data_IF_755171645812
#
_entry.id   IF_755171645812
#
_cell.length_a   1.000
_cell.length_b   1.000
_cell.length_c   1.000
_cell.angle_alpha   90.00
_cell.angle_beta   90.00
_cell.angle_gamma   90.00
#
_symmetry.space_group_name_H-M   'P 1'
#
loop_
_entity.id
_entity.type
_entity.pdbx_description
1 polymer ?
#
# COMPACT_ATOMS: atom_id res chain seq x y z
N UNK A 1 -22.21 -3.71 -3.24
CA UNK A 1 -21.35 -2.54 -2.68
C UNK A 1 -20.15 -2.71 -3.84
N UNK A 2 -20.00 -1.61 -4.14
CA UNK A 2 -18.75 -1.55 -4.97
C UNK A 2 -17.63 -0.94 -4.54
N UNK A 3 -16.50 -2.30 -4.40
CA UNK A 3 -15.09 -2.11 -3.38
C UNK A 3 -14.47 -1.22 -4.53
N UNK A 4 -14.33 -1.07 -5.55
CA UNK A 4 -12.98 -0.40 -6.70
C UNK A 4 -12.50 0.78 -5.61
N UNK A 5 -11.20 0.64 -6.55
CA UNK A 5 -10.52 1.73 -5.69
C UNK A 5 -11.02 3.20 -6.36
N UNK A 6 -11.38 3.51 -7.57
CA UNK A 6 -12.47 4.49 -7.63
C UNK A 6 -13.19 5.24 -6.85
N UNK A 7 -14.47 3.62 -6.23
CA UNK A 7 -15.50 4.05 -5.27
C UNK A 7 -14.78 4.61 -3.93
N UNK A 8 -13.43 3.55 -3.30
CA UNK A 8 -13.00 3.79 -1.76
C UNK A 8 -12.35 4.79 -2.00
N UNK A 9 -11.65 5.66 -3.04
CA UNK A 9 -10.90 6.96 -3.04
C UNK A 9 -12.02 7.76 -2.72
N UNK A 10 -13.05 7.93 -3.61
CA UNK A 10 -13.82 8.91 -3.23
C UNK A 10 -14.98 9.00 -1.95
N UNK A 11 -15.31 7.59 -1.15
CA UNK A 11 -15.41 7.82 0.11
C UNK A 11 -14.35 8.37 0.81
N UNK A 12 -12.96 8.25 0.97
CA UNK A 12 -11.74 9.00 1.63
C UNK A 12 -11.77 10.30 1.09
N UNK A 13 -11.94 10.72 0.35
CA UNK A 13 -12.15 12.13 -0.18
C UNK A 13 -12.85 12.89 0.67
N UNK A 14 -14.35 12.05 0.53
CA UNK A 14 -15.56 12.87 1.28
C UNK A 14 -15.16 12.62 2.39
N UNK A 15 -14.90 11.95 3.27
CA UNK A 15 -14.60 11.93 5.05
C UNK A 15 -13.30 13.00 4.97
N UNK A 16 -12.36 13.15 4.11
CA UNK A 16 -11.32 14.41 4.30
C UNK A 16 -11.95 15.62 4.31
N UNK A 17 -12.74 15.91 3.13
CA UNK A 17 -13.35 17.22 2.80
C UNK A 17 -14.72 17.79 4.24
N UNK A 18 -15.03 16.61 4.38
CA UNK A 18 -16.48 16.71 5.72
C UNK A 18 -15.31 17.27 6.84
N UNK A 19 -13.89 17.06 7.15
CA UNK A 19 -13.09 18.05 8.32
C UNK A 19 -12.45 19.06 7.56
N UNK A 20 -12.31 19.17 6.38
CA UNK A 20 -11.43 20.76 5.72
C UNK A 20 -9.75 19.99 6.31
N UNK A 21 -9.84 18.95 5.93
CA UNK A 21 -8.49 18.68 5.85
C UNK A 21 -7.75 18.75 4.72
N UNK A 22 -7.96 18.71 3.28
CA UNK A 22 -7.35 18.74 2.05
C UNK A 22 -5.91 19.90 2.58
N UNK A 23 -6.36 20.77 3.36
CA UNK A 23 -4.84 21.96 3.15
C UNK A 23 -3.92 21.48 3.70
N UNK A 24 -4.30 20.34 4.84
CA UNK A 24 -3.13 19.81 5.33
C UNK A 24 -2.17 18.39 4.55
N UNK A 25 -2.84 18.18 3.70
CA UNK A 25 -2.69 16.86 2.62
C UNK A 25 -1.90 16.58 1.73
N UNK A 26 -0.85 18.17 1.59
CA UNK A 26 -0.41 18.30 0.26
C UNK A 26 1.02 17.02 0.17
N UNK A 27 1.24 17.07 -1.31
CA UNK A 27 2.03 15.46 -1.28
C UNK A 27 3.15 15.19 -0.29
N UNK A 28 4.06 16.13 0.13
CA UNK A 28 5.22 15.29 1.24
C UNK A 28 4.81 14.98 2.47
N UNK A 29 3.69 15.88 2.83
CA UNK A 29 2.68 15.24 3.73
C UNK A 29 2.05 14.06 4.34
N UNK A 30 0.97 13.66 2.84
CA UNK A 30 0.78 12.29 2.64
C UNK A 30 2.48 11.39 2.41
N UNK A 31 3.24 11.48 1.63
CA UNK A 31 4.36 10.38 2.10
C UNK A 31 4.97 10.18 3.15
N UNK A 32 4.98 11.59 3.71
CA UNK A 32 5.09 11.17 5.44
C UNK A 32 4.49 10.30 6.01
N UNK A 33 3.06 10.59 6.23
CA UNK A 33 2.49 9.65 6.81
C UNK A 33 2.39 8.76 6.12
N UNK A 34 2.32 7.98 4.78
CA UNK A 34 2.40 6.65 4.40
C UNK A 34 3.57 5.99 5.22
N UNK A 35 4.47 6.81 5.01
CA UNK A 35 6.12 5.87 5.98
C UNK A 35 5.39 5.73 7.14
N UNK A 36 4.91 6.61 7.77
CA UNK A 36 4.68 6.20 9.47
C UNK A 36 3.43 5.56 9.36
N UNK A 37 2.77 5.28 9.08
CA UNK A 37 1.69 4.36 9.01
C UNK A 37 2.33 2.67 8.77
N UNK A 38 3.10 2.91 7.29
CA UNK A 38 4.03 1.83 6.93
C UNK A 38 4.80 0.93 8.01
N UNK A 39 5.26 2.58 8.66
CA UNK A 39 6.47 1.74 9.89
C UNK A 39 5.64 1.32 11.11
N UNK A 40 4.09 1.63 11.56
CA UNK A 40 3.14 0.94 12.14
C UNK A 40 3.03 -0.59 11.99
N UNK A 41 2.91 -0.93 10.74
CA UNK A 41 2.67 -2.41 10.54
C UNK A 41 3.81 -3.10 10.90
N UNK A 42 4.99 -2.45 10.27
CA UNK A 42 6.41 -3.19 10.92
C UNK A 42 6.73 -3.25 11.84
N UNK A 43 6.42 -2.51 13.16
CA UNK A 43 6.39 -2.77 13.92
C UNK A 43 5.89 -4.10 14.92
N UNK A 44 4.48 -5.00 14.27
CA UNK A 44 4.15 -5.91 14.65
C UNK A 44 5.33 -7.09 14.21
N UNK A 45 6.24 -6.68 13.43
CA UNK A 45 7.12 -7.82 13.07
C UNK A 45 8.45 -7.95 13.59
N UNK A 46 8.63 -6.58 14.15
CA UNK A 46 10.47 -6.37 14.88
C UNK A 46 10.59 -7.83 15.83
N UNK A 47 11.62 -8.14 15.72
CA UNK A 47 12.31 -8.87 16.16
C UNK A 47 11.67 -10.36 16.51
N UNK A 48 10.90 -10.38 15.78
CA UNK A 48 9.78 -12.03 15.32
C UNK A 48 10.87 -12.90 14.04
N UNK A 49 10.64 -14.16 14.71
CA UNK A 49 11.52 -14.89 13.44
C UNK A 49 10.22 -15.43 12.15
N UNK A 50 10.23 -15.88 11.31
CA UNK A 50 9.45 -16.33 10.65
C UNK A 50 8.20 -17.36 10.74
N UNK A 51 8.38 -18.11 12.24
CA UNK A 51 7.12 -18.85 12.34
C UNK A 51 6.39 -17.87 13.16
N UNK A 52 7.04 -16.88 14.21
CA UNK A 52 6.46 -15.68 15.10
C UNK A 52 5.44 -14.57 14.24
N UNK A 53 6.15 -14.12 12.91
CA UNK A 53 5.80 -13.69 12.34
C UNK A 53 4.18 -13.98 11.60
N UNK A 54 4.44 -15.11 11.39
CA UNK A 54 2.71 -16.31 11.29
C UNK A 54 2.19 -15.63 11.89
N UNK A 55 2.43 -16.25 12.89
CA UNK A 55 1.65 -16.60 13.93
C UNK A 55 1.23 -14.70 14.56
N UNK A 56 1.61 -13.42 14.34
CA UNK A 56 1.14 -12.36 14.25
C UNK A 56 0.08 -12.22 13.98
N UNK A 57 -0.12 -12.83 12.53
CA UNK A 57 -0.98 -12.42 11.53
C UNK A 57 -2.17 -12.83 12.36
N UNK A 58 -2.27 -14.11 12.53
CA UNK A 58 -3.25 -14.46 13.30
C UNK A 58 -4.17 -14.15 14.80
N UNK A 59 -2.57 -13.48 15.41
CA UNK A 59 -2.74 -12.75 16.99
C UNK A 59 -3.54 -11.82 16.97
N UNK A 60 -2.83 -10.94 15.64
CA UNK A 60 -2.87 -9.30 15.49
C UNK A 60 -3.47 -9.31 14.48
N UNK A 61 -4.71 -9.58 14.13
CA UNK A 61 -5.46 -9.97 12.57
C UNK A 61 -6.13 -8.56 12.57
N UNK A 62 -6.18 -7.97 14.05
CA UNK A 62 -7.45 -6.67 13.62
C UNK A 62 -6.46 -5.47 13.25
N UNK A 63 -5.76 -5.22 14.21
CA UNK A 63 -4.56 -4.73 14.30
C UNK A 63 -3.87 -4.47 12.91
N UNK A 64 -3.50 -5.42 12.41
CA UNK A 64 -2.50 -5.44 11.25
C UNK A 64 -3.72 -5.28 9.62
N UNK A 65 -5.15 -5.67 10.40
CA UNK A 65 -5.66 -4.73 8.89
C UNK A 65 -6.11 -3.45 9.22
N UNK A 66 -6.32 -2.98 10.25
CA UNK A 66 -5.88 -1.65 10.63
C UNK A 66 -5.08 -0.49 9.99
N UNK A 67 -3.75 -1.39 9.77
CA UNK A 67 -2.93 -0.57 10.22
C UNK A 67 -2.24 -0.50 8.01
N UNK A 68 -2.74 -1.98 7.67
CA UNK A 68 -2.77 -1.91 6.20
C UNK A 68 -3.75 -0.91 5.58
N UNK A 69 -4.79 -0.74 5.99
CA UNK A 69 -5.93 -0.08 5.53
C UNK A 69 -5.77 1.52 5.72
N UNK A 70 -4.59 1.90 6.66
CA UNK A 70 -4.43 3.46 7.06
C UNK A 70 -3.46 3.56 5.85
N UNK A 71 -2.24 2.46 5.00
CA UNK A 71 -1.53 2.68 4.41
C UNK A 71 -2.33 2.89 3.12
N UNK A 72 -3.17 2.06 2.35
CA UNK A 72 -4.03 2.10 1.62
C UNK A 72 -4.84 3.58 1.54
N UNK A 73 -5.65 3.45 2.44
CA UNK A 73 -6.35 5.47 2.83
C UNK A 73 -5.21 5.74 2.25
N UNK A 74 -4.50 6.22 2.88
CA UNK A 74 -3.45 7.33 1.86
C UNK A 74 -3.28 7.23 0.87
N UNK A 75 -2.68 6.15 0.38
CA UNK A 75 -1.87 6.14 -0.67
C UNK A 75 -2.96 6.52 -1.54
N UNK A 76 -4.40 5.56 -1.63
CA UNK A 76 -5.47 5.86 -2.47
C UNK A 76 -6.11 7.35 -2.63
N UNK A 77 -5.72 8.18 -1.26
CA UNK A 77 -5.85 9.70 -1.54
C UNK A 77 -4.36 10.84 -2.47
N UNK A 78 -3.24 10.33 -1.61
CA UNK A 78 -2.39 10.66 -2.36
C UNK A 78 -2.51 10.78 -4.05
N UNK A 79 -2.51 9.35 -4.11
CA UNK A 79 -3.04 9.04 -6.29
C UNK A 79 -3.25 10.18 -6.36
N UNK A 80 -5.05 10.59 -5.68
CA UNK A 80 -5.87 11.05 -6.14
C UNK A 80 -5.61 12.64 -6.30
N UNK A 81 -5.01 13.08 -5.70
CA UNK A 81 -4.64 14.52 -5.04
C UNK A 81 -3.59 14.76 -6.06
N UNK A 82 -2.70 13.73 -6.43
CA UNK A 82 -1.66 14.25 -7.10
C UNK A 82 -2.44 14.20 -9.21
N UNK A 83 -3.67 13.69 -9.48
CA UNK A 83 -3.82 13.23 -10.84
C UNK A 83 -3.21 11.51 -11.25
N UNK A 84 -3.27 11.10 -10.39
CA UNK A 84 -2.23 9.57 -10.25
C UNK A 84 -3.48 8.46 -10.93
N UNK A 85 -3.82 8.21 -11.95
CA UNK A 85 -4.79 7.04 -12.16
C UNK A 85 -4.01 5.63 -11.40
N UNK A 86 -4.11 5.59 -10.22
CA UNK A 86 -3.35 4.15 -9.76
C UNK A 86 -3.82 2.54 -10.14
N UNK A 87 -4.59 2.33 -10.50
CA UNK A 87 -4.82 1.41 -11.19
C UNK A 87 -4.23 1.21 -12.75
N UNK A 88 -4.26 2.12 -13.21
CA UNK A 88 -3.33 2.06 -14.54
C UNK A 88 -1.76 2.49 -14.56
N UNK A 89 -1.30 2.44 -13.55
CA UNK A 89 -0.28 2.88 -13.00
C UNK A 89 0.32 1.02 -12.77
N UNK A 90 -0.54 0.68 -11.91
CA UNK A 90 -0.59 -0.55 -11.57
C UNK A 90 -0.47 -1.50 -12.46
N UNK A 91 -1.18 -1.99 -13.14
CA UNK A 91 -0.88 -2.43 -14.64
C UNK A 91 0.34 -2.22 -15.24
N UNK A 92 0.51 -0.97 -15.52
CA UNK A 92 1.56 -0.37 -16.21
C UNK A 92 2.65 -1.30 -15.55
N UNK A 93 2.77 -1.30 -14.39
CA UNK A 93 3.88 -2.08 -13.22
C UNK A 93 4.10 -2.99 -13.31
N UNK A 94 2.64 -3.90 -13.44
CA UNK A 94 2.51 -5.31 -13.37
C UNK A 94 3.46 -5.92 -14.64
N UNK A 95 3.20 -5.17 -15.85
CA UNK A 95 4.09 -5.23 -17.48
C UNK A 95 5.10 -5.54 -17.41
N UNK A 96 5.40 -4.21 -17.01
CA UNK A 96 7.04 -4.14 -16.55
C UNK A 96 7.93 -5.12 -16.02
N UNK A 97 7.04 -5.42 -14.52
CA UNK A 97 7.54 -6.52 -13.89
C UNK A 97 7.48 -8.19 -14.74
N UNK A 98 6.83 -7.99 -15.42
CA UNK A 98 6.82 -9.37 -16.04
C UNK A 98 7.80 -9.50 -17.14
N UNK A 99 8.23 -8.55 -17.99
CA UNK A 99 9.58 -8.46 -18.56
C UNK A 99 11.08 -8.56 -17.67
N UNK A 100 10.87 -7.88 -16.72
CA UNK A 100 12.19 -7.79 -15.87
C UNK A 100 12.12 -9.11 -15.01
N UNK A 101 11.17 -9.52 -14.68
CA UNK A 101 11.12 -11.35 -13.89
C UNK A 101 10.07 -11.80 -15.36
N UNK A 102 10.89 -12.46 -16.39
CA UNK A 102 10.08 -13.94 -17.39
C UNK A 102 9.99 -15.45 -16.18
N UNK A 103 8.63 -15.63 -16.30
CA UNK A 103 8.22 -17.11 -15.28
C UNK A 103 9.75 -17.84 -15.59
N UNK A 104 10.55 -18.35 -16.73
CA UNK A 104 11.41 -18.53 -17.22
C UNK A 104 12.90 -18.72 -15.86
N UNK A 105 12.88 -17.62 -15.98
CA UNK A 105 13.73 -17.12 -15.33
C UNK A 105 13.71 -16.74 -13.68
N UNK A 106 12.51 -16.09 -13.30
CA UNK A 106 12.37 -16.25 -11.96
C UNK A 106 11.45 -16.91 -10.97
N UNK A 107 10.75 -18.08 -11.89
CA UNK A 107 9.92 -19.07 -10.96
C UNK A 107 10.86 -19.71 -9.97
N UNK A 108 10.68 -19.71 -8.60
CA UNK A 108 11.18 -19.92 -7.62
C UNK A 108 12.74 -19.60 -6.95
N UNK A 109 12.77 -18.29 -8.08
CA UNK A 109 13.88 -17.76 -7.24
C UNK A 109 13.58 -16.15 -7.09
N UNK A 110 13.82 -15.57 -5.49
CA UNK A 110 13.84 -14.12 -4.98
C UNK A 110 14.75 -13.37 -5.42
N UNK A 111 15.60 -13.67 -6.71
CA UNK A 111 16.95 -12.57 -6.79
C UNK A 111 16.28 -11.51 -7.70
N UNK A 112 17.11 -10.60 -7.73
CA UNK A 112 16.50 -9.13 -8.36
C UNK A 112 17.10 -9.48 -9.98
N UNK A 113 15.58 -8.60 -10.85
CA UNK A 113 15.77 -8.83 -12.29
C UNK A 113 17.38 -8.96 -12.55
N UNK A 114 18.16 -8.22 -12.12
CA UNK A 114 19.82 -7.82 -12.99
C UNK A 114 20.58 -8.35 -12.60
N UNK A 115 20.10 -10.19 -11.29
CA UNK A 115 20.90 -11.02 -10.76
C UNK A 115 20.02 -12.16 -11.28
N UNK A 116 19.18 -12.26 -12.42
CA UNK A 116 18.57 -13.55 -12.97
C UNK A 116 19.44 -13.60 -14.14
#
# INVERSE_FOLDING_TARGET
MNDSIQTLTREIIDFRDARDWEQFHGPKEMAVAIVAEAGELLQHFVWQNEAQSRQRVTERREELSSEMADVAILLFEMAANCDIDLPAAMRAKLARNEERYPVTKARGSNRKYNEL
#
